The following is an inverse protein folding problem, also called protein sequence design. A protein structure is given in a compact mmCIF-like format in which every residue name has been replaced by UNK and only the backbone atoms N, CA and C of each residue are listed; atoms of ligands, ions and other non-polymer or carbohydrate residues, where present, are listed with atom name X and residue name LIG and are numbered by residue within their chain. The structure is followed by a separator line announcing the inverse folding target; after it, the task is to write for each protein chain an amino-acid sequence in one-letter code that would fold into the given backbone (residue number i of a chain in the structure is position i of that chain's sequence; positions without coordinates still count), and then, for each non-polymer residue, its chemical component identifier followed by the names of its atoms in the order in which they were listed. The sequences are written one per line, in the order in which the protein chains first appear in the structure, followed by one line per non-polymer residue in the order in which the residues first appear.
data_IF_920356513552
#
_entry.id   IF_920356513552
#
_cell.length_a   1.000
_cell.length_b   1.000
_cell.length_c   1.000
_cell.angle_alpha   90.00
_cell.angle_beta   90.00
_cell.angle_gamma   90.00
#
_symmetry.space_group_name_H-M   'P 1'
#
loop_
_entity.id
_entity.type
_entity.pdbx_description
1 polymer ?
#
# COMPACT_ATOMS: atom_id res chain seq x y z
N UNK A 1 30.74 4.71 17.18
CA UNK A 1 29.62 5.14 16.66
C UNK A 1 29.22 5.31 15.98
N UNK A 2 27.95 4.39 15.50
CA UNK A 2 27.63 4.79 14.20
C UNK A 2 26.86 6.20 14.49
N UNK A 3 26.82 7.31 13.68
CA UNK A 3 26.29 8.71 13.25
C UNK A 3 24.77 8.53 12.87
N UNK A 4 24.06 8.18 13.93
CA UNK A 4 22.42 7.99 13.56
C UNK A 4 22.05 9.68 12.53
N UNK A 5 21.29 9.71 11.02
CA UNK A 5 21.33 10.74 10.72
C UNK A 5 19.52 11.07 11.04
N UNK A 6 19.80 12.16 11.53
CA UNK A 6 18.56 13.17 12.12
C UNK A 6 17.76 14.05 11.03
N UNK A 7 16.95 12.80 10.15
CA UNK A 7 15.83 13.90 9.12
C UNK A 7 15.04 13.39 9.85
N UNK A 8 14.34 14.79 10.05
CA UNK A 8 12.61 14.38 10.03
C UNK A 8 12.32 13.76 8.86
N UNK A 9 11.01 12.72 9.19
CA UNK A 9 10.66 11.95 8.07
C UNK A 9 9.52 12.93 7.31
N UNK A 10 9.79 12.61 5.98
CA UNK A 10 8.78 13.38 5.12
C UNK A 10 7.34 13.34 4.85
N UNK A 11 7.43 11.51 5.08
CA UNK A 11 6.24 10.66 5.12
C UNK A 11 6.01 10.28 5.79
N UNK A 12 4.63 10.14 6.52
CA UNK A 12 4.65 9.22 8.17
C UNK A 12 3.58 8.41 7.23
N UNK A 13 3.57 7.30 8.37
CA UNK A 13 3.28 6.02 8.21
C UNK A 13 1.82 5.43 7.61
N UNK A 14 1.04 6.27 8.22
CA UNK A 14 0.02 6.70 7.42
C UNK A 14 -0.41 7.30 6.25
N UNK A 15 0.09 8.19 5.67
CA UNK A 15 0.65 8.74 4.54
C UNK A 15 0.58 7.55 3.62
N UNK A 16 1.62 6.64 3.53
CA UNK A 16 2.27 6.09 3.14
C UNK A 16 1.24 4.64 2.70
N UNK A 17 0.68 3.93 4.16
CA UNK A 17 -0.43 3.59 4.01
C UNK A 17 -1.71 3.87 2.68
N UNK A 18 -2.19 5.09 3.20
CA UNK A 18 -3.25 5.66 2.68
C UNK A 18 -2.50 5.97 0.73
N UNK A 19 -1.68 6.24 0.27
CA UNK A 19 -1.11 6.00 -1.09
C UNK A 19 -1.38 4.57 -1.48
N UNK A 20 -0.75 3.55 -0.49
CA UNK A 20 -1.24 2.18 -0.98
C UNK A 20 -1.93 1.90 -1.26
N UNK A 21 -3.01 1.95 -0.23
CA UNK A 21 -4.54 1.67 -0.64
C UNK A 21 -5.14 2.15 -1.67
N UNK A 22 -4.94 3.44 -1.39
CA UNK A 22 -5.84 4.33 -2.95
C UNK A 22 -4.96 3.91 -4.12
N UNK A 23 -4.21 3.64 -4.38
CA UNK A 23 -3.27 2.59 -5.30
C UNK A 23 -4.33 1.51 -6.11
N UNK A 24 -4.70 0.56 -4.96
CA UNK A 24 -5.53 -0.12 -5.55
C UNK A 24 -6.61 0.03 -5.61
N UNK A 25 -7.40 0.75 -5.34
CA UNK A 25 -8.81 1.60 -5.26
C UNK A 25 -8.92 2.34 -6.57
N UNK A 26 -7.51 2.84 -7.15
CA UNK A 26 -7.33 4.00 -8.53
C UNK A 26 -7.52 3.04 -9.54
N UNK A 27 -7.06 2.14 -9.58
CA UNK A 27 -7.36 0.73 -10.70
C UNK A 27 -6.29 1.13 -11.88
N UNK A 28 -5.38 1.73 -11.48
CA UNK A 28 -4.06 2.14 -11.78
C UNK A 28 -3.34 0.59 -12.25
N UNK A 29 -2.90 0.04 -13.59
CA UNK A 29 -2.25 -0.89 -13.39
C UNK A 29 -0.43 -1.05 -13.07
N UNK A 30 0.34 -0.04 -12.86
CA UNK A 30 1.41 0.53 -12.59
C UNK A 30 1.70 1.18 -11.62
N UNK A 31 2.42 0.60 -10.52
CA UNK A 31 2.33 1.42 -9.56
C UNK A 31 3.53 2.52 -9.91
N UNK A 32 4.56 3.03 -10.45
CA UNK A 32 5.29 3.77 -10.84
C UNK A 32 4.80 4.93 -11.55
N UNK A 33 3.72 4.93 -12.39
CA UNK A 33 2.76 5.60 -13.20
C UNK A 33 1.97 6.01 -12.26
N UNK A 34 1.58 5.46 -11.63
CA UNK A 34 0.37 5.62 -10.23
C UNK A 34 0.95 7.32 -9.38
N UNK A 35 1.95 6.37 -8.71
CA UNK A 35 2.79 7.29 -8.02
C UNK A 35 3.43 8.56 -8.88
N UNK A 36 4.38 8.36 -9.29
CA UNK A 36 4.68 10.13 -10.26
C UNK A 36 3.27 10.83 -11.21
N UNK A 37 2.28 10.31 -11.39
CA UNK A 37 1.43 11.25 -12.33
C UNK A 37 0.47 11.49 -10.88
N UNK A 38 -0.25 10.45 -10.06
CA UNK A 38 -1.55 10.96 -9.13
C UNK A 38 -0.58 11.45 -7.89
N UNK A 39 -0.26 11.39 -7.31
CA UNK A 39 0.24 10.89 -5.83
C UNK A 39 1.26 12.81 -5.99
N UNK A 40 2.67 12.33 -7.19
CA UNK A 40 3.54 13.59 -7.23
C UNK A 40 3.29 15.25 -8.19
N UNK A 41 2.32 14.66 -9.11
CA UNK A 41 1.60 15.91 -9.96
C UNK A 41 0.06 15.99 -9.03
N UNK A 42 -0.90 15.44 -9.74
CA UNK A 42 -2.34 15.45 -9.18
C UNK A 42 -2.85 15.70 -7.94
N UNK A 43 -2.02 14.80 -6.64
CA UNK A 43 -2.06 15.03 -5.81
C UNK A 43 -1.49 15.75 -4.44
N UNK A 44 -0.45 16.55 -5.10
CA UNK A 44 0.27 17.04 -4.53
C UNK A 44 0.53 18.15 -3.67
N UNK A 45 -0.66 18.67 -3.30
CA UNK A 45 -1.25 19.28 -2.40
C UNK A 45 -1.70 18.49 -1.16
N UNK A 46 -2.09 17.12 -0.83
CA UNK A 46 -2.60 17.13 -0.07
C UNK A 46 -1.09 15.98 0.52
N UNK A 47 0.07 15.55 -0.09
CA UNK A 47 0.71 15.11 0.15
C UNK A 47 2.53 15.77 -0.49
N UNK A 48 2.39 17.45 -0.05
CA UNK A 48 3.53 17.97 -0.08
C UNK A 48 4.91 17.59 -0.23
N UNK A 49 4.87 16.68 1.04
CA UNK A 49 6.15 16.22 1.14
C UNK A 49 6.52 14.65 0.63
N UNK A 50 5.76 14.10 -0.18
CA UNK A 50 5.93 13.06 -1.16
C UNK A 50 6.97 12.74 -1.48
N UNK A 51 8.06 12.04 -0.85
CA UNK A 51 9.40 11.30 -1.26
C UNK A 51 9.24 10.91 -2.47
N UNK A 52 10.90 10.52 -3.03
CA UNK A 52 11.09 10.19 -4.03
C UNK A 52 10.48 8.80 -4.37
N UNK A 53 10.18 8.37 -5.96
CA UNK A 53 9.46 6.49 -5.83
C UNK A 53 10.11 5.95 -5.31
N UNK A 54 11.97 5.49 -5.59
CA UNK A 54 12.67 4.93 -4.70
C UNK A 54 12.63 4.73 -3.57
N UNK A 55 12.68 5.90 -2.81
CA UNK A 55 12.85 6.09 -1.29
C UNK A 55 10.68 5.68 -0.53
N UNK A 56 9.91 5.53 -1.96
CA UNK A 56 8.92 5.26 -1.38
C UNK A 56 8.70 3.67 -1.48
N UNK A 57 9.45 3.09 -2.31
CA UNK A 57 9.34 1.48 -2.21
C UNK A 57 9.77 1.02 -1.16
N UNK A 58 11.18 1.53 -0.89
CA UNK A 58 11.58 1.21 0.55
C UNK A 58 11.01 1.41 1.84
N UNK A 59 9.57 1.98 1.57
CA UNK A 59 8.93 2.80 2.88
C UNK A 59 7.80 1.51 2.73
N UNK A 60 7.85 1.27 1.34
CA UNK A 60 5.99 0.81 1.55
C UNK A 60 5.93 -0.36 2.08
N UNK A 61 7.18 -1.68 2.72
CA UNK A 61 7.24 -2.58 3.35
C UNK A 61 6.25 -2.71 4.66
N UNK A 62 7.03 -1.26 5.39
CA UNK A 62 6.14 -1.25 6.74
C UNK A 62 5.00 -0.44 6.50
N UNK A 63 4.56 0.17 5.87
CA UNK A 63 2.93 0.08 5.76
C UNK A 63 2.06 -0.97 5.52
N UNK A 64 2.75 -1.95 4.69
CA UNK A 64 2.00 -3.14 4.73
C UNK A 64 1.78 -3.94 5.82
N UNK A 65 3.08 -4.16 6.63
CA UNK A 65 2.73 -4.53 7.86
C UNK A 65 1.82 -3.59 8.82
N UNK A 66 1.70 -3.21 8.74
CA UNK A 66 0.90 -2.26 9.54
C UNK A 66 -0.82 -2.34 8.62
N UNK A 67 -0.88 -2.52 7.47
CA UNK A 67 -2.01 -2.43 6.75
C UNK A 67 -2.72 -4.01 7.11
N UNK A 68 -2.18 -4.90 6.86
CA UNK A 68 -2.13 -6.36 7.29
C UNK A 68 -2.53 -6.47 9.01
N UNK A 69 -2.15 -6.05 9.96
CA UNK A 69 -2.06 -5.86 11.12
C UNK A 69 -3.53 -5.24 11.30
N UNK A 70 -4.12 -4.33 10.45
CA UNK A 70 -4.88 -3.74 11.20
C UNK A 70 -6.49 -4.76 10.80
N UNK A 71 -5.81 -5.05 9.35
CA UNK A 71 -6.86 -5.90 8.77
C UNK A 71 -7.12 -7.42 9.68
N UNK A 72 -6.20 -8.02 10.48
CA UNK A 72 -6.24 -9.17 11.11
C UNK A 72 -6.66 -8.69 12.27
N UNK A 73 -6.42 -7.75 12.95
CA UNK A 73 -7.06 -7.55 14.20
C UNK A 73 -8.15 -6.34 14.59
N UNK A 74 -8.87 -5.55 13.70
CA UNK A 74 -9.84 -5.26 13.60
C UNK A 74 -10.96 -5.45 12.35
N UNK A 75 -10.37 -5.83 11.53
CA UNK A 75 -11.44 -6.36 10.54
C UNK A 75 -11.84 -7.65 10.24
N UNK A 76 -11.00 -8.70 10.68
CA UNK A 76 -11.21 -10.15 10.60
C UNK A 76 -11.88 -10.35 12.17
N UNK A 77 -12.80 -11.19 12.18
CA UNK A 77 -13.90 -11.62 13.40
C UNK A 77 -12.66 -12.51 13.77
N UNK A 78 -12.87 -13.36 15.21
CA UNK A 78 -12.59 -13.75 15.64
C UNK A 78 -12.92 -15.24 14.58
N UNK A 79 -12.09 -16.07 13.91
CA UNK A 79 -12.90 -17.07 13.15
C UNK A 79 -13.54 -18.47 13.76
N UNK A 80 -14.52 -18.76 13.81
CA UNK A 80 -15.65 -19.26 14.07
C UNK A 80 -15.45 -20.55 14.49
N UNK A 81 -14.49 -21.27 13.54
CA UNK A 81 -14.34 -22.58 13.56
C UNK A 81 -14.47 -22.93 12.12
N UNK A 82 -15.07 -21.93 11.15
CA UNK A 82 -15.61 -22.12 9.93
C UNK A 82 -14.71 -20.74 9.41
N UNK A 83 -13.70 -21.12 7.99
CA UNK A 83 -13.69 -19.78 7.40
C UNK A 83 -14.09 -20.36 5.62
N UNK A 84 -15.29 -19.91 4.85
CA UNK A 84 -15.75 -19.78 3.71
C UNK A 84 -14.68 -19.58 2.67
N UNK A 85 -13.84 -20.15 1.62
CA UNK A 85 -13.08 -19.93 0.64
C UNK A 85 -14.13 -20.13 -0.33
N UNK A 86 -14.45 -18.72 -0.97
CA UNK A 86 -15.42 -19.14 -2.40
C UNK A 86 -14.76 -19.15 -3.50
N UNK A 87 -14.70 -20.34 -3.46
CA UNK A 87 -14.17 -21.03 -5.28
C UNK A 87 -14.98 -20.51 -6.40
N UNK A 88 -14.47 -19.16 -6.57
CA UNK A 88 -15.18 -18.54 -7.86
C UNK A 88 -14.38 -19.09 -8.76
N UNK A 89 -14.93 -20.33 -9.67
CA UNK A 89 -14.18 -21.20 -10.93
C UNK A 89 -13.48 -19.93 -11.46
N UNK A 90 -12.04 -20.11 -11.56
CA UNK A 90 -11.12 -19.50 -12.48
C UNK A 90 -11.56 -20.30 -13.75
N UNK A 91 -12.16 -19.84 -14.40
CA UNK A 91 -12.06 -20.55 -15.46
C UNK A 91 -10.43 -20.03 -16.36
N UNK A 92 -9.74 -21.19 -16.24
CA UNK A 92 -8.94 -21.11 -16.59
C UNK A 92 -9.21 -21.39 -18.53
N UNK A 93 -9.15 -20.67 -20.01
CA UNK A 93 -9.41 -20.72 -20.70
C UNK A 93 -8.71 -22.40 -21.50
N UNK A 94 -9.86 -23.20 -22.40
CA UNK A 94 -9.19 -24.30 -22.69
C UNK A 94 -7.96 -23.52 -23.88
N UNK A 95 -6.97 -24.27 -23.30
CA UNK A 95 -5.27 -24.48 -24.65
C UNK A 95 -6.03 -25.04 -25.71
N UNK A 96 -6.01 -24.63 -27.05
CA UNK A 96 -6.74 -25.58 -28.27
C UNK A 96 -5.64 -24.77 -29.27
#
# INVERSE_FOLDING_TARGET
MVRKRNRKFQLSLSEVATIVVYFHLSHYREFKNYYLIEIKKNLKSEFPKAVSYNRFVELMPNALTVIASFLSNSCLEKCSGISFIDSTILKVCDNR
#
